data_IF_926451697190
#
_entry.id   IF_926451697190
#
_cell.length_a   1.000
_cell.length_b   1.000
_cell.length_c   1.000
_cell.angle_alpha   90.00
_cell.angle_beta   90.00
_cell.angle_gamma   90.00
#
_symmetry.space_group_name_H-M   'P 1'
#
loop_
_entity.id
_entity.type
_entity.pdbx_description
1 polymer ?
#
# COMPACT_ATOMS: atom_id res chain seq x y z
N UNK A 1 -2.79 23.86 27.05
CA UNK A 1 -3.48 23.58 26.15
C UNK A 1 -2.07 22.58 24.68
N UNK A 2 -2.51 21.55 23.83
CA UNK A 2 -1.39 20.86 23.44
C UNK A 2 -1.72 21.09 22.03
N UNK A 3 -0.39 21.31 21.08
CA UNK A 3 -0.39 21.19 19.79
C UNK A 3 -0.87 20.06 19.05
N UNK A 4 -1.66 19.57 18.62
CA UNK A 4 -2.29 18.18 18.06
C UNK A 4 -2.40 18.02 16.54
N UNK A 5 -2.26 17.37 15.67
CA UNK A 5 -2.72 16.86 14.27
C UNK A 5 -3.63 16.51 14.50
N UNK A 6 -4.72 17.24 13.93
CA UNK A 6 -6.00 17.12 13.06
C UNK A 6 -6.29 16.03 12.58
N UNK A 7 -6.80 15.03 12.93
CA UNK A 7 -7.51 13.62 12.48
C UNK A 7 -8.81 13.76 11.54
N UNK A 8 -7.83 13.36 10.61
CA UNK A 8 -9.38 13.17 9.24
C UNK A 8 -10.29 11.73 9.57
N UNK A 9 -11.47 12.10 10.49
CA UNK A 9 -12.42 10.68 10.90
C UNK A 9 -12.75 10.53 9.59
N UNK A 10 -13.48 9.05 9.05
CA UNK A 10 -14.39 8.92 8.24
C UNK A 10 -15.43 9.69 8.44
N UNK A 11 -16.50 9.95 6.89
CA UNK A 11 -17.82 10.39 7.75
C UNK A 11 -18.85 9.32 8.11
N UNK A 12 -18.66 7.85 8.31
CA UNK A 12 -19.14 7.08 8.71
C UNK A 12 -18.15 5.72 9.11
N UNK A 13 -18.84 5.54 10.55
CA UNK A 13 -18.26 4.36 11.15
C UNK A 13 -18.46 3.21 10.66
N UNK A 14 -17.24 2.39 10.75
CA UNK A 14 -17.63 0.52 9.84
C UNK A 14 -18.67 0.16 10.46
N UNK A 15 -19.72 -0.94 9.79
CA UNK A 15 -20.45 -2.04 10.58
C UNK A 15 -19.53 -2.56 11.96
N UNK A 16 -20.04 -2.59 13.09
CA UNK A 16 -19.19 -2.82 13.80
C UNK A 16 -19.34 -4.44 14.23
N UNK A 17 -19.90 -4.98 14.05
CA UNK A 17 -20.21 -6.66 13.78
C UNK A 17 -19.66 -7.08 12.31
N UNK A 18 -19.45 -6.23 11.54
CA UNK A 18 -18.47 -6.98 10.02
C UNK A 18 -17.00 -6.70 10.86
N UNK A 19 -16.84 -5.59 11.07
CA UNK A 19 -15.50 -5.15 11.69
C UNK A 19 -15.00 -6.40 12.63
N UNK A 20 -15.33 -6.67 13.65
CA UNK A 20 -15.08 -7.89 14.48
C UNK A 20 -14.77 -9.25 13.89
N UNK A 21 -16.42 -9.22 12.94
CA UNK A 21 -16.07 -10.71 12.38
C UNK A 21 -14.47 -10.67 11.43
N UNK A 22 -14.34 -9.78 10.35
CA UNK A 22 -13.22 -9.75 9.42
C UNK A 22 -11.61 -9.71 10.43
N UNK A 23 -11.58 -9.12 11.60
CA UNK A 23 -10.69 -9.14 12.40
C UNK A 23 -10.30 -10.57 12.84
N UNK A 24 -11.31 -11.04 13.39
CA UNK A 24 -11.46 -12.91 13.71
C UNK A 24 -10.71 -13.66 12.20
N UNK A 25 -11.01 -13.42 11.46
CA UNK A 25 -11.02 -13.89 10.51
C UNK A 25 -9.59 -13.30 9.72
N UNK A 26 -8.90 -12.74 9.82
CA UNK A 26 -7.48 -12.35 9.68
C UNK A 26 -6.64 -12.66 10.71
N UNK A 27 -7.10 -12.37 12.06
CA UNK A 27 -6.37 -13.55 12.98
C UNK A 27 -6.39 -15.10 12.62
N UNK A 28 -7.39 -15.35 12.42
CA UNK A 28 -7.24 -17.20 11.96
C UNK A 28 -6.13 -17.38 10.46
N UNK A 29 -6.42 -16.47 10.00
CA UNK A 29 -5.34 -16.87 8.66
C UNK A 29 -3.92 -16.64 8.82
N UNK A 30 -3.43 -15.69 9.90
CA UNK A 30 -2.03 -15.27 11.03
C UNK A 30 -2.03 -16.66 11.48
N UNK A 31 -2.70 -17.39 12.54
CA UNK A 31 -2.35 -18.32 12.93
C UNK A 31 -2.10 -19.65 12.07
N UNK A 32 -2.99 -19.90 10.73
CA UNK A 32 -2.19 -20.58 9.35
C UNK A 32 -0.79 -20.34 8.41
N UNK A 33 -0.50 -18.88 9.04
CA UNK A 33 0.06 -18.20 7.86
C UNK A 33 1.91 -18.53 9.17
N UNK A 34 1.18 -18.47 10.44
CA UNK A 34 2.06 -19.20 11.43
C UNK A 34 2.66 -20.35 11.75
N UNK A 35 1.73 -21.32 11.28
CA UNK A 35 2.15 -22.96 10.73
C UNK A 35 2.35 -22.99 9.71
N UNK A 36 2.89 -22.02 8.88
CA UNK A 36 3.42 -22.33 7.57
C UNK A 36 2.04 -22.77 6.56
N UNK A 37 0.85 -22.87 6.71
CA UNK A 37 0.55 -23.71 5.61
C UNK A 37 -0.33 -22.75 4.39
N UNK A 38 0.00 -20.95 5.14
CA UNK A 38 -0.67 -19.88 3.76
C UNK A 38 0.31 -19.04 4.18
N UNK A 39 0.57 -17.94 3.01
CA UNK A 39 0.97 -16.62 3.10
C UNK A 39 -0.10 -15.95 3.51
N UNK A 40 0.18 -14.55 3.54
CA UNK A 40 -0.72 -13.33 3.80
C UNK A 40 0.01 -12.23 3.35
N UNK A 41 -0.78 -11.55 2.54
CA UNK A 41 -0.15 -10.17 1.74
C UNK A 41 -1.33 -9.41 1.95
N UNK A 42 -0.96 -8.27 2.16
CA UNK A 42 -1.77 -6.51 2.00
C UNK A 42 -1.99 -6.11 1.22
N UNK A 43 -2.65 -5.72 0.19
CA UNK A 43 -2.72 -5.48 -1.08
C UNK A 43 -2.99 -3.60 -0.74
N UNK A 44 -2.75 -2.61 -1.57
CA UNK A 44 -3.22 -1.67 -2.04
C UNK A 44 -2.29 -0.31 -2.91
N UNK A 45 -2.78 0.27 -3.22
CA UNK A 45 -2.27 1.54 -4.28
C UNK A 45 -2.01 2.68 -3.78
N UNK A 46 -1.08 3.03 -3.87
CA UNK A 46 -0.53 4.99 -3.54
C UNK A 46 0.20 5.63 -4.82
N UNK A 47 -0.09 7.11 -4.45
CA UNK A 47 0.39 7.93 -5.58
C UNK A 47 1.34 8.67 -5.21
N UNK A 48 2.55 8.50 -5.80
CA UNK A 48 3.37 9.79 -4.98
C UNK A 48 3.63 11.00 -6.13
N UNK A 49 3.63 12.13 -6.16
CA UNK A 49 3.74 13.47 -6.39
C UNK A 49 4.85 14.09 -6.45
N UNK A 50 5.37 15.16 -7.04
CA UNK A 50 6.71 15.39 -6.70
C UNK A 50 6.03 17.19 -5.91
N UNK A 51 4.94 17.12 -5.96
CA UNK A 51 4.24 18.19 -4.44
C UNK A 51 4.74 17.73 -3.57
N UNK A 52 5.52 18.19 -2.92
CA UNK A 52 5.74 17.86 -1.66
C UNK A 52 4.93 17.54 -0.53
N UNK A 53 4.97 15.87 -0.21
CA UNK A 53 4.13 16.21 1.36
C UNK A 53 4.83 16.23 2.39
N UNK A 54 6.22 17.00 2.75
CA UNK A 54 6.53 17.47 3.38
C UNK A 54 6.22 18.62 3.78
N UNK A 55 5.95 18.69 4.75
CA UNK A 55 5.54 20.52 5.58
C UNK A 55 6.22 21.30 5.99
N UNK A 56 7.64 20.54 6.23
CA UNK A 56 8.66 21.47 6.83
C UNK A 56 9.84 20.21 7.08
N UNK A 57 11.14 21.16 6.63
CA UNK A 57 12.40 21.28 6.44
C UNK A 57 13.44 21.82 7.66
N UNK A 58 14.44 21.52 7.70
CA UNK A 58 15.50 21.73 8.25
C UNK A 58 16.02 22.47 7.04
N UNK A 59 16.72 24.13 7.33
CA UNK A 59 17.72 25.03 6.57
C UNK A 59 18.05 25.38 7.23
N UNK A 60 19.42 25.96 6.29
CA UNK A 60 19.93 27.45 6.77
C UNK A 60 19.32 28.16 7.42
N UNK A 61 19.78 29.54 7.94
CA UNK A 61 18.88 30.42 8.26
C UNK A 61 19.41 31.89 7.08
N UNK A 62 18.31 31.89 7.19
CA UNK A 62 17.93 32.74 6.04
C UNK A 62 17.96 31.85 4.58
N UNK A 63 17.87 30.74 4.36
CA UNK A 63 17.99 30.19 3.08
C UNK A 63 16.56 29.16 2.94
N UNK A 64 15.59 29.69 2.36
CA UNK A 64 14.19 28.94 1.79
C UNK A 64 14.18 27.96 1.60
N UNK A 65 14.27 26.51 1.75
CA UNK A 65 13.64 25.25 0.78
C UNK A 65 12.70 25.81 -0.28
N UNK A 66 12.85 25.46 -1.62
CA UNK A 66 11.91 25.69 -2.65
C UNK A 66 11.86 24.40 -3.04
N UNK A 67 10.61 24.01 -3.57
CA UNK A 67 10.01 23.31 -4.77
C UNK A 67 9.19 23.69 -5.35
N UNK A 68 9.91 23.63 -6.82
CA UNK A 68 9.26 23.82 -8.34
C UNK A 68 8.01 23.01 -8.24
N UNK A 69 6.62 23.87 -8.29
CA UNK A 69 5.17 23.54 -8.30
C UNK A 69 5.64 22.84 -9.88
N UNK A 70 5.45 21.83 -9.93
CA UNK A 70 5.27 21.28 -11.17
C UNK A 70 3.95 20.58 -11.57
N UNK A 71 3.64 20.80 -12.74
CA UNK A 71 2.16 20.17 -12.91
C UNK A 71 2.28 18.45 -12.93
N UNK A 72 1.32 18.02 -12.21
CA UNK A 72 0.79 16.95 -11.53
C UNK A 72 1.15 15.81 -12.19
N UNK A 73 2.45 15.38 -12.23
CA UNK A 73 3.22 14.14 -12.65
C UNK A 73 2.63 13.37 -11.69
N UNK A 74 2.21 12.13 -11.40
CA UNK A 74 2.00 11.07 -10.58
C UNK A 74 2.30 9.87 -11.13
N UNK A 75 3.36 9.08 -9.77
CA UNK A 75 3.99 7.88 -10.34
C UNK A 75 2.70 7.15 -8.50
N UNK A 76 1.53 6.55 -9.87
CA UNK A 76 1.06 5.24 -9.13
C UNK A 76 1.91 3.69 -8.49
N UNK A 77 2.09 3.36 -7.56
CA UNK A 77 2.44 2.27 -7.34
C UNK A 77 1.15 1.11 -6.58
N UNK A 78 1.68 -0.43 -6.92
CA UNK A 78 0.73 -0.95 -6.35
C UNK A 78 1.59 -2.18 -5.56
N UNK A 79 0.72 -2.29 -4.37
CA UNK A 79 2.21 -3.21 -3.21
C UNK A 79 1.24 -4.22 -3.31
N UNK A 80 2.17 -5.63 -2.78
CA UNK A 80 1.75 -6.88 -1.61
C UNK A 80 2.58 -6.46 -0.68
N UNK A 81 2.11 -6.40 0.63
CA UNK A 81 2.98 -6.55 1.51
C UNK A 81 2.42 -7.84 2.91
N UNK A 82 3.64 -8.40 3.42
CA UNK A 82 3.48 -9.37 4.07
C UNK A 82 3.78 -8.68 5.76
N UNK A 83 3.54 -9.14 6.41
CA UNK A 83 3.93 -9.16 8.26
C UNK A 83 5.17 -9.40 8.52
N UNK A 84 5.72 -10.53 7.48
CA UNK A 84 7.04 -10.88 7.52
C UNK A 84 8.16 -9.83 6.58
N UNK A 85 7.97 -9.00 6.13
CA UNK A 85 8.83 -7.96 5.64
C UNK A 85 9.00 -8.50 4.01
N UNK A 86 8.33 -9.32 3.19
CA UNK A 86 8.36 -9.19 2.11
C UNK A 86 7.23 -8.79 1.47
N UNK A 87 7.90 -7.25 0.28
CA UNK A 87 7.02 -6.76 -0.67
C UNK A 87 7.51 -6.68 -2.00
N UNK A 88 6.05 -7.15 -2.35
CA UNK A 88 6.07 -7.36 -4.04
C UNK A 88 5.45 -6.28 -4.37
N UNK A 89 6.12 -4.92 -4.89
CA UNK A 89 6.07 -3.40 -5.76
C UNK A 89 5.95 -3.75 -7.19
N UNK A 90 5.00 -2.69 -7.54
CA UNK A 90 4.99 -2.47 -9.14
C UNK A 90 4.44 -0.91 -9.18
N UNK A 91 5.43 -0.18 -10.11
CA UNK A 91 5.26 0.85 -10.54
C UNK A 91 4.32 1.08 -11.55
N UNK A 92 3.07 1.75 -11.89
CA UNK A 92 2.38 1.93 -13.20
C UNK A 92 2.48 2.98 -13.42
N UNK A 93 2.54 2.98 -14.71
CA UNK A 93 2.32 4.29 -15.45
C UNK A 93 0.95 4.63 -15.77
N UNK A 94 0.95 5.85 -15.36
CA UNK A 94 -0.29 6.67 -15.97
C UNK A 94 -1.46 6.53 -14.36
N UNK A 95 -3.15 6.44 -15.04
CA UNK A 95 -3.61 6.62 -13.56
C UNK A 95 -4.27 4.94 -13.71
N UNK A 96 -4.34 4.55 -12.16
CA UNK A 96 -4.32 2.83 -12.14
C UNK A 96 -6.00 3.10 -12.51
N UNK A 97 -6.37 1.51 -13.09
CA UNK A 97 -7.72 0.97 -13.19
C UNK A 97 -7.57 -0.57 -13.05
N UNK A 98 -9.11 -0.89 -13.28
CA UNK A 98 -9.24 -2.22 -12.97
C UNK A 98 -8.46 -2.70 -14.13
N UNK A 99 -7.82 -2.56 -15.29
CA UNK A 99 -7.27 -3.52 -16.38
C UNK A 99 -5.66 -3.38 -15.81
N UNK A 100 -5.37 -2.56 -15.27
CA UNK A 100 -3.60 -2.40 -14.50
C UNK A 100 -3.72 -3.49 -13.04
N UNK A 101 -4.64 -3.21 -12.38
CA UNK A 101 -4.85 -4.19 -11.33
C UNK A 101 -4.89 -5.31 -11.47
N UNK A 102 -5.57 -5.96 -12.55
CA UNK A 102 -5.83 -7.42 -13.28
C UNK A 102 -4.48 -7.59 -13.86
N UNK A 103 -3.36 -7.02 -14.02
CA UNK A 103 -2.40 -7.08 -14.95
C UNK A 103 -1.01 -7.46 -13.49
N UNK A 104 -1.41 -6.59 -12.58
CA UNK A 104 -0.39 -6.68 -11.04
C UNK A 104 -1.13 -8.17 -10.73
N UNK A 105 -1.65 -8.38 -10.23
CA UNK A 105 -2.53 -9.67 -10.05
C UNK A 105 -2.31 -10.40 -10.74
N UNK A 106 -2.31 -10.38 -11.90
CA UNK A 106 -1.70 -11.47 -12.41
C UNK A 106 -0.13 -11.91 -12.62
N UNK A 107 0.50 -10.90 -12.79
CA UNK A 107 2.29 -11.46 -12.14
C UNK A 107 2.03 -11.65 -11.15
N UNK A 108 1.54 -11.16 -9.64
CA UNK A 108 1.88 -11.41 -8.40
C UNK A 108 0.91 -13.24 -8.08
N UNK A 109 0.20 -13.71 -9.00
CA UNK A 109 -0.18 -14.88 -8.63
C UNK A 109 0.85 -16.25 -9.00
N UNK A 110 1.47 -14.65 -10.38
CA UNK A 110 2.73 -15.95 -11.01
C UNK A 110 3.83 -16.53 -9.68
N UNK A 111 3.58 -15.82 -9.12
CA UNK A 111 4.90 -16.15 -7.86
C UNK A 111 4.58 -17.05 -6.73
N UNK A 112 3.58 -17.52 -6.62
CA UNK A 112 2.95 -18.09 -5.65
C UNK A 112 3.67 -19.56 -5.45
N UNK A 113 3.49 -19.80 -4.34
CA UNK A 113 4.29 -21.38 -4.00
C UNK A 113 3.75 -21.96 -3.71
N UNK A 114 2.43 -21.25 -2.65
CA UNK A 114 1.74 -22.11 -1.51
C UNK A 114 0.70 -21.55 -1.76
N UNK A 115 -0.60 -21.60 -0.62
CA UNK A 115 -1.58 -21.54 -0.74
C UNK A 115 -1.60 -19.73 -0.06
N UNK A 116 -2.61 -18.48 -0.94
CA UNK A 116 -1.62 -17.39 -0.13
C UNK A 116 -3.47 -16.29 -0.17
N UNK A 117 -3.14 -15.63 0.85
CA UNK A 117 -4.57 -14.86 0.98
C UNK A 117 -3.83 -13.22 1.00
N UNK A 118 -4.82 -12.78 0.07
CA UNK A 118 -4.53 -11.05 0.03
C UNK A 118 -6.04 -10.32 0.65
N UNK A 119 -5.30 -9.71 1.43
CA UNK A 119 -6.63 -8.61 2.21
C UNK A 119 -6.15 -7.74 1.63
N UNK A 120 -7.55 -6.87 0.62
CA UNK A 120 -7.82 -5.78 0.25
C UNK A 120 -9.13 -5.01 0.65
N UNK A 121 -8.88 -3.40 0.15
CA UNK A 121 -9.98 -2.82 0.32
C UNK A 121 -11.41 -2.98 -0.48
N UNK A 122 -12.67 -2.29 -0.24
CA UNK A 122 -13.51 -2.16 -1.17
C UNK A 122 -13.24 -0.89 -2.98
N UNK A 123 -12.43 -0.83 -2.74
CA UNK A 123 -12.09 -0.02 -3.68
C UNK A 123 -13.25 -0.31 -5.25
N UNK A 124 -13.62 0.64 -6.46
CA UNK A 124 -14.54 -0.13 -7.20
C UNK A 124 -14.22 -0.71 -8.17
N UNK A 125 -12.50 -0.54 -8.36
CA UNK A 125 -11.78 -1.64 -9.27
C UNK A 125 -12.28 -2.63 -8.40
N UNK A 126 -11.65 -3.04 -7.19
CA UNK A 126 -11.84 -4.22 -7.07
C UNK A 126 -13.10 -4.95 -6.80
N UNK A 127 -14.02 -4.10 -7.30
CA UNK A 127 -15.58 -4.70 -7.45
C UNK A 127 -15.96 -5.24 -8.61
N UNK A 128 -15.28 -4.34 -10.09
CA UNK A 128 -15.94 -4.27 -11.12
C UNK A 128 -15.93 -5.43 -11.81
N UNK A 129 -16.78 -5.51 -12.84
CA UNK A 129 -16.82 -7.15 -13.33
C UNK A 129 -16.04 -7.90 -14.32
N UNK A 130 -14.99 -6.68 -14.53
CA UNK A 130 -13.80 -7.48 -15.11
C UNK A 130 -12.49 -8.19 -14.19
N UNK A 131 -12.86 -7.36 -12.57
CA UNK A 131 -11.72 -7.67 -11.69
C UNK A 131 -12.38 -8.94 -11.07
N UNK A 132 -13.55 -9.39 -11.01
CA UNK A 132 -14.35 -10.96 -10.67
C UNK A 132 -14.12 -11.69 -11.49
N UNK A 133 -14.13 -11.30 -12.97
CA UNK A 133 -14.43 -12.17 -13.94
C UNK A 133 -12.75 -13.34 -13.66
N UNK A 134 -11.56 -12.54 -13.27
CA UNK A 134 -10.61 -13.41 -12.79
C UNK A 134 -10.82 -13.56 -11.52
N UNK A 135 -11.76 -14.14 -10.25
CA UNK A 135 -11.15 -14.70 -9.04
C UNK A 135 -11.47 -16.36 -9.87
N UNK A 136 -12.14 -16.79 -10.39
CA UNK A 136 -11.81 -18.42 -10.21
C UNK A 136 -10.59 -18.71 -11.10
N UNK A 137 -10.05 -17.40 -11.63
CA UNK A 137 -8.61 -18.35 -12.38
C UNK A 137 -7.81 -17.94 -11.36
N UNK A 138 -7.79 -17.20 -10.50
CA UNK A 138 -6.75 -16.68 -9.73
C UNK A 138 -6.83 -17.59 -8.28
N UNK A 139 -8.12 -18.04 -7.68
CA UNK A 139 -8.25 -19.16 -6.84
C UNK A 139 -7.34 -20.60 -7.28
N UNK A 140 -8.05 -21.02 -8.76
CA UNK A 140 -6.93 -22.32 -8.97
C UNK A 140 -5.76 -22.32 -9.06
N UNK A 141 -5.30 -20.78 -9.32
CA UNK A 141 -3.66 -21.27 -8.16
C UNK A 141 -3.40 -20.50 -6.92
N UNK A 142 -4.34 -20.90 -6.13
CA UNK A 142 -4.14 -20.87 -4.53
C UNK A 142 -4.43 -19.23 -4.23
N UNK A 143 -4.69 -18.39 -4.69
CA UNK A 143 -5.08 -17.11 -4.34
C UNK A 143 -6.29 -17.06 -3.51
N UNK A 144 -6.52 -16.76 -2.33
CA UNK A 144 -7.94 -15.97 -1.74
C UNK A 144 -8.04 -14.93 -1.54
N UNK A 145 -9.13 -13.96 -1.65
CA UNK A 145 -9.49 -12.56 -1.60
C UNK A 145 -9.60 -12.40 -0.40
N UNK A 146 -9.47 -11.38 0.94
CA UNK A 146 -10.01 -11.20 1.64
C UNK A 146 -9.95 -9.56 1.71
N UNK A 147 -11.55 -9.28 1.32
CA UNK A 147 -12.19 -7.83 1.34
C UNK A 147 -12.59 -7.56 3.00
N UNK A 148 -11.67 -6.17 3.13
CA UNK A 148 -11.95 -5.78 4.44
C UNK A 148 -13.16 -4.51 4.25
N UNK A 149 -13.93 -4.38 5.67
CA UNK A 149 -14.84 -3.48 6.04
C UNK A 149 -14.51 -2.42 5.30
N UNK A 150 -15.58 -1.75 5.09
CA UNK A 150 -15.85 -0.33 4.48
C UNK A 150 -15.44 0.65 5.82
N UNK A 151 -14.42 1.84 5.55
CA UNK A 151 -13.74 2.54 6.62
C UNK A 151 -13.03 2.13 7.58
N UNK A 152 -11.98 1.24 7.29
CA UNK A 152 -11.25 0.44 8.25
C UNK A 152 -9.88 0.23 7.28
N UNK A 153 -9.37 1.03 7.35
CA UNK A 153 -7.83 1.27 6.69
C UNK A 153 -6.70 0.99 7.87
N UNK A 154 -7.10 0.72 9.05
CA UNK A 154 -6.06 0.48 10.08
C UNK A 154 -6.18 -1.12 9.79
N UNK A 155 -6.95 -1.58 9.27
CA UNK A 155 -7.30 -3.26 9.08
C UNK A 155 -5.78 -3.56 8.14
N UNK A 156 -5.39 -2.39 7.06
CA UNK A 156 -4.25 -2.69 5.94
C UNK A 156 -2.86 -2.09 6.18
N UNK A 157 -2.14 -3.10 6.62
CA UNK A 157 -1.16 -2.69 7.21
C UNK A 157 -0.19 -1.70 6.12
N UNK A 158 -0.38 -2.06 4.66
CA UNK A 158 0.48 -1.14 3.87
C UNK A 158 0.53 0.05 3.57
N UNK A 159 -1.00 0.50 4.10
CA UNK A 159 -1.22 2.19 4.55
C UNK A 159 0.08 2.33 5.37
N UNK A 160 0.19 1.64 6.21
CA UNK A 160 1.82 2.48 7.31
C UNK A 160 2.55 2.09 5.85
N UNK A 161 3.32 1.45 5.50
CA UNK A 161 4.03 1.40 4.44
C UNK A 161 4.27 2.50 3.61
N UNK A 162 2.73 3.24 3.20
CA UNK A 162 3.17 4.44 2.28
C UNK A 162 2.82 5.55 3.03
N UNK A 163 2.82 5.74 4.38
CA UNK A 163 2.95 6.32 5.03
C UNK A 163 4.51 6.72 5.32
N UNK A 164 5.03 5.62 5.86
CA UNK A 164 6.27 5.62 6.02
C UNK A 164 7.32 6.48 4.64
N UNK A 165 7.08 6.07 3.63
CA UNK A 165 7.39 6.31 2.22
C UNK A 165 7.22 7.85 1.80
N UNK A 166 6.06 8.27 2.43
CA UNK A 166 5.62 9.73 2.58
C UNK A 166 5.73 10.37 3.35
N UNK A 167 6.35 10.27 4.71
CA UNK A 167 6.39 10.97 5.56
C UNK A 167 7.90 10.89 6.21
N UNK A 168 8.38 9.58 6.35
CA UNK A 168 9.83 9.53 6.70
C UNK A 168 11.30 9.20 5.46
N UNK A 169 10.41 8.01 4.95
CA UNK A 169 11.87 7.94 3.79
C UNK A 169 11.88 8.42 2.74
N UNK A 170 10.95 9.27 2.19
CA UNK A 170 11.26 10.14 0.73
C UNK A 170 12.18 11.61 1.22
N UNK A 171 13.20 11.58 1.25
CA UNK A 171 14.23 12.82 1.00
C UNK A 171 13.68 13.67 0.27
N UNK A 172 13.32 15.26 0.62
CA UNK A 172 13.73 16.15 0.54
C UNK A 172 14.59 16.14 -1.31
N UNK A 173 15.59 15.57 -1.30
CA UNK A 173 15.93 15.72 -3.05
C UNK A 173 15.26 14.58 -3.77
N UNK A 174 14.05 14.48 -3.41
CA UNK A 174 13.15 13.10 -3.98
C UNK A 174 12.17 14.17 -5.05
N UNK A 175 12.19 15.44 -4.23
CA UNK A 175 10.78 16.39 -5.17
C UNK A 175 11.24 17.19 -6.04
N UNK A 176 12.87 17.13 -5.88
CA UNK A 176 13.98 18.47 -6.82
C UNK A 176 13.39 17.66 -8.52
N UNK A 177 13.21 16.70 -8.96
CA UNK A 177 12.74 16.05 -10.05
C UNK A 177 12.08 14.78 -10.19
N UNK A 178 11.52 14.62 -11.40
CA UNK A 178 10.54 13.33 -11.18
C UNK A 178 11.76 11.99 -11.27
N UNK A 179 12.91 12.55 -12.24
CA UNK A 179 13.91 10.73 -11.73
C UNK A 179 14.43 10.84 -10.84
N UNK A 180 14.07 11.81 -10.04
CA UNK A 180 14.98 11.68 -8.60
C UNK A 180 13.53 11.04 -7.46
N UNK A 181 12.95 11.18 -8.15
CA UNK A 181 11.45 10.75 -7.23
C UNK A 181 11.05 9.31 -7.89
N UNK A 182 11.42 8.92 -8.78
CA UNK A 182 11.71 7.53 -9.18
C UNK A 182 12.47 6.40 -8.66
N UNK A 183 13.80 7.32 -8.60
CA UNK A 183 14.67 6.59 -8.29
C UNK A 183 14.47 6.68 -7.07
N UNK A 184 14.05 7.21 -5.68
CA UNK A 184 13.96 6.78 -4.52
C UNK A 184 12.94 6.20 -4.12
N UNK A 185 12.02 5.82 -4.92
CA UNK A 185 10.82 4.55 -4.79
C UNK A 185 11.14 3.37 -4.83
N UNK A 186 12.09 3.12 -5.86
CA UNK A 186 12.82 2.05 -6.44
C UNK A 186 13.60 1.77 -5.32
N UNK A 187 14.53 2.53 -4.84
CA UNK A 187 15.81 2.37 -4.01
C UNK A 187 14.82 1.87 -2.54
N UNK A 188 13.44 2.57 -2.41
CA UNK A 188 12.89 1.64 -1.30
C UNK A 188 12.19 0.28 -1.19
N UNK A 189 12.32 0.00 -2.46
CA UNK A 189 11.21 -0.81 -2.86
C UNK A 189 12.66 -2.41 -3.13
N UNK A 190 13.39 -1.91 -3.55
CA UNK A 190 14.88 -2.73 -3.21
C UNK A 190 15.55 -2.84 -2.37
N UNK A 191 15.40 -2.15 -1.89
CA UNK A 191 16.04 -2.29 -0.56
C UNK A 191 15.15 -2.17 1.10
N UNK A 192 13.75 -2.83 0.50
CA UNK A 192 12.64 -3.61 1.76
C UNK A 192 13.06 -4.28 2.02
N UNK A 193 12.94 -4.67 3.63
CA UNK A 193 13.34 -5.83 4.34
C UNK A 193 14.59 -5.64 5.19
N UNK A 194 15.67 -4.73 4.21
CA UNK A 194 17.00 -4.80 4.73
C UNK A 194 17.43 -3.00 5.32
N UNK A 195 17.43 -2.25 4.37
CA UNK A 195 17.54 -1.00 4.85
C UNK A 195 16.38 -0.23 5.38
N UNK A 196 15.17 -0.32 4.65
CA UNK A 196 14.22 0.04 5.15
C UNK A 196 12.79 -1.20 5.43
N UNK A 197 12.27 -0.51 7.01
CA UNK A 197 11.54 -1.90 7.46
C UNK A 197 10.89 -1.61 8.41
N UNK A 198 9.12 -1.93 8.56
CA UNK A 198 8.40 -2.37 9.48
C UNK A 198 8.24 -2.62 10.09
N UNK A 199 8.44 -2.66 11.45
CA UNK A 199 7.94 -4.13 12.67
C UNK A 199 6.70 -4.11 12.83
N UNK A 200 5.54 -5.07 12.74
CA UNK A 200 4.11 -5.00 12.71
C UNK A 200 3.89 -6.20 13.76
N UNK A 201 4.36 -5.62 14.68
CA UNK A 201 4.06 -6.43 16.18
C UNK A 201 2.89 -5.82 16.53
#
# INVERSE_FOLDING_TARGET
MSYTRVKRVPPKEPNQELYEKKVQLIEKYEMLEDSGKLDIYYFDESGFSISSNLPYLWSEVNNTATVKTLTCKRINVLGFLSKKGILKSFIADGRVNSDKVIEVFDKFVKTLDKPTVVVLDNASFHKSKKFKANLARWSNKGLTLLYLPPYSPELNIIETLWRFMKYIWIDYSAYLSWNNMLLYIQKIFDNYGKLYWINFS
#
